data_IF_817563574282
#
_entry.id   IF_817563574282
#
_cell.length_a   1.000
_cell.length_b   1.000
_cell.length_c   1.000
_cell.angle_alpha   90.00
_cell.angle_beta   90.00
_cell.angle_gamma   90.00
#
_symmetry.space_group_name_H-M   'P 1'
#
loop_
_entity.id
_entity.type
_entity.pdbx_description
1 polymer ?
#
# COMPACT_ATOMS: atom_id res chain seq x y z
N UNK A 1 -23.06 14.70 15.35
CA UNK A 1 -24.15 15.30 14.65
C UNK A 1 -24.04 15.50 13.64
N UNK A 2 -24.06 14.76 12.70
CA UNK A 2 -23.88 15.30 10.70
C UNK A 2 -25.30 16.39 10.75
N UNK A 3 -25.16 17.25 10.33
CA UNK A 3 -26.36 18.49 9.57
C UNK A 3 -26.46 18.41 8.29
N UNK A 4 -27.66 18.05 7.79
CA UNK A 4 -27.46 18.80 6.35
C UNK A 4 -29.39 19.67 6.12
N UNK A 5 -29.32 20.41 5.52
CA UNK A 5 -29.89 21.24 5.41
C UNK A 5 -30.56 21.58 3.83
N UNK A 6 -31.41 21.53 2.92
CA UNK A 6 -31.84 21.51 1.79
C UNK A 6 -32.74 23.12 1.59
N UNK A 7 -32.50 24.35 0.88
CA UNK A 7 -33.45 24.84 0.67
C UNK A 7 -33.85 25.50 -0.44
N UNK A 8 -35.57 25.04 -0.35
CA UNK A 8 -37.01 25.50 -1.42
C UNK A 8 -37.53 26.57 -1.32
N UNK A 9 -37.01 27.89 -2.34
CA UNK A 9 -37.53 29.03 -1.98
C UNK A 9 -37.16 29.69 -1.22
N UNK A 10 -38.02 30.59 -0.12
CA UNK A 10 -37.88 30.78 0.70
C UNK A 10 -37.69 30.34 2.11
N UNK A 11 -37.77 28.76 1.91
CA UNK A 11 -38.30 27.68 3.29
C UNK A 11 -37.11 27.02 2.97
N UNK A 12 -36.36 26.81 4.66
CA UNK A 12 -35.40 25.85 4.29
C UNK A 12 -35.68 24.25 4.99
N UNK A 13 -35.07 22.80 5.29
CA UNK A 13 -35.56 21.98 5.96
C UNK A 13 -34.37 21.59 5.95
N UNK A 14 -34.18 21.28 7.82
CA UNK A 14 -33.23 20.01 8.07
C UNK A 14 -33.08 18.94 8.08
N UNK A 15 -32.56 18.28 8.08
CA UNK A 15 -31.84 16.36 8.54
C UNK A 15 -31.01 16.46 9.07
N UNK A 16 -31.28 15.87 10.18
CA UNK A 16 -30.13 14.99 10.79
C UNK A 16 -29.97 13.81 11.49
N UNK A 17 -29.32 12.95 11.77
CA UNK A 17 -28.62 11.93 11.71
C UNK A 17 -27.62 11.67 12.86
N UNK A 18 -27.82 10.44 13.92
CA UNK A 18 -27.36 10.34 15.30
C UNK A 18 -26.99 8.67 15.37
N UNK A 19 -26.02 7.78 15.23
CA UNK A 19 -25.54 6.69 15.47
C UNK A 19 -24.84 7.14 16.68
N UNK A 20 -25.59 5.73 17.39
CA UNK A 20 -25.23 5.36 19.16
C UNK A 20 -25.83 3.93 19.26
N UNK A 21 -24.75 3.17 19.32
CA UNK A 21 -24.10 1.56 19.30
C UNK A 21 -24.99 1.11 18.27
N UNK A 22 -26.25 0.19 18.76
CA UNK A 22 -27.09 -0.73 17.83
C UNK A 22 -28.39 0.28 17.10
N UNK A 23 -28.33 1.22 17.84
CA UNK A 23 -29.42 2.56 17.71
C UNK A 23 -29.14 3.65 16.90
N UNK A 24 -29.95 4.02 15.66
CA UNK A 24 -29.85 4.91 14.89
C UNK A 24 -31.18 6.69 15.37
N UNK A 25 -31.12 7.46 15.41
CA UNK A 25 -31.80 8.33 15.27
C UNK A 25 -32.01 9.65 14.49
N UNK A 26 -33.05 9.55 13.56
CA UNK A 26 -33.00 10.67 12.59
C UNK A 26 -33.63 12.35 13.00
N UNK A 27 -33.60 12.84 12.98
CA UNK A 27 -33.94 14.71 13.47
C UNK A 27 -34.51 15.02 12.19
N UNK A 28 -35.50 15.75 11.61
CA UNK A 28 -35.93 16.29 10.72
C UNK A 28 -37.09 17.66 10.65
N UNK A 29 -37.25 18.77 10.34
CA UNK A 29 -37.78 19.96 10.41
C UNK A 29 -37.54 20.95 9.42
N UNK A 30 -38.45 21.91 9.49
CA UNK A 30 -37.56 23.05 8.80
C UNK A 30 -36.77 23.74 9.85
N UNK A 31 -36.28 24.92 9.14
CA UNK A 31 -34.85 25.50 9.80
C UNK A 31 -35.77 26.91 11.01
N UNK A 32 -35.03 26.63 11.97
CA UNK A 32 -35.89 27.83 12.88
C UNK A 32 -36.74 26.77 13.86
N UNK A 33 -37.28 25.50 13.94
CA UNK A 33 -38.24 24.68 14.65
C UNK A 33 -37.06 23.75 15.00
N UNK A 34 -38.02 23.10 16.19
CA UNK A 34 -37.55 22.08 16.94
C UNK A 34 -37.71 20.47 16.47
N UNK A 35 -38.70 20.57 15.47
CA UNK A 35 -38.71 19.34 14.23
C UNK A 35 -38.86 17.99 15.03
N UNK A 36 -39.26 16.75 14.16
CA UNK A 36 -39.50 15.66 15.06
C UNK A 36 -38.22 14.68 14.89
N UNK A 37 -38.33 13.72 16.13
CA UNK A 37 -37.27 12.37 15.57
C UNK A 37 -37.96 11.20 15.49
N UNK A 38 -37.41 9.99 15.08
CA UNK A 38 -37.60 8.86 15.28
C UNK A 38 -36.13 8.23 15.42
N UNK A 39 -35.60 7.39 16.30
CA UNK A 39 -35.15 6.21 16.70
C UNK A 39 -35.39 5.02 16.32
N UNK A 40 -34.36 4.53 15.32
CA UNK A 40 -34.24 3.13 15.30
C UNK A 40 -34.11 2.24 15.82
N UNK A 41 -33.99 1.18 16.04
CA UNK A 41 -32.88 0.03 17.17
C UNK A 41 -32.91 -0.84 16.10
N UNK A 42 -31.58 -1.94 15.91
CA UNK A 42 -30.95 -2.86 15.39
C UNK A 42 -30.26 -3.90 16.01
N UNK A 43 -30.17 -5.36 15.59
CA UNK A 43 -29.63 -5.96 16.47
C UNK A 43 -28.24 -6.12 16.94
N UNK A 44 -27.66 -5.17 16.27
CA UNK A 44 -25.85 -4.81 16.10
C UNK A 44 -25.94 -3.35 16.08
N UNK A 45 -24.88 -2.82 16.28
CA UNK A 45 -23.89 -1.75 16.15
C UNK A 45 -23.63 -1.70 14.15
N UNK A 46 -23.42 -2.91 13.94
CA UNK A 46 -22.76 -2.98 12.20
C UNK A 46 -24.15 -3.05 11.31
N UNK A 47 -25.35 -3.33 11.89
CA UNK A 47 -26.51 -3.11 11.07
C UNK A 47 -27.10 -1.76 11.29
N UNK A 48 -26.94 -1.19 12.51
CA UNK A 48 -27.13 0.13 12.48
C UNK A 48 -26.39 0.76 11.56
N UNK A 49 -25.46 0.85 11.67
CA UNK A 49 -23.95 1.84 10.37
C UNK A 49 -24.43 1.05 9.40
N UNK A 50 -24.31 0.41 8.74
CA UNK A 50 -25.34 -0.02 7.48
C UNK A 50 -26.58 0.61 7.15
N UNK A 51 -27.33 1.42 7.79
CA UNK A 51 -28.96 2.06 7.98
C UNK A 51 -28.37 3.69 7.87
N UNK A 52 -27.64 3.78 9.09
CA UNK A 52 -27.09 5.30 8.97
C UNK A 52 -26.59 5.56 7.51
N UNK A 53 -25.81 5.08 7.04
CA UNK A 53 -24.83 5.65 5.86
C UNK A 53 -25.77 5.37 4.60
N UNK A 54 -26.68 4.91 4.38
CA UNK A 54 -27.72 3.96 3.57
C UNK A 54 -28.98 5.60 3.37
N UNK A 55 -29.44 6.06 5.01
CA UNK A 55 -30.39 7.25 5.06
C UNK A 55 -29.46 8.46 4.62
N UNK A 56 -27.77 8.64 5.24
CA UNK A 56 -27.34 10.02 4.80
C UNK A 56 -27.41 10.03 2.60
N UNK A 57 -26.67 8.80 2.05
CA UNK A 57 -26.45 8.76 0.85
C UNK A 57 -27.97 9.28 0.00
N UNK A 58 -29.39 8.61 0.55
CA UNK A 58 -30.70 9.02 0.55
C UNK A 58 -30.90 10.16 0.04
N UNK A 59 -30.22 10.94 1.63
CA UNK A 59 -30.85 12.47 1.52
C UNK A 59 -29.85 13.45 1.11
N UNK A 60 -28.32 13.03 0.71
CA UNK A 60 -27.47 13.65 -0.26
C UNK A 60 -28.73 13.65 -1.63
N UNK A 61 -28.35 12.51 -2.06
CA UNK A 61 -29.33 11.85 -3.80
C UNK A 61 -30.44 12.83 -3.46
N UNK A 62 -30.86 13.61 -2.70
CA UNK A 62 -32.23 14.35 -2.62
C UNK A 62 -32.24 15.96 -2.55
N UNK A 63 -30.76 15.93 -2.66
CA UNK A 63 -30.12 17.31 -3.09
C UNK A 63 -30.06 18.06 -1.41
N UNK A 64 -29.86 17.12 0.07
CA UNK A 64 -29.55 17.73 1.45
C UNK A 64 -28.04 18.08 1.29
N UNK A 65 -27.09 19.20 1.42
CA UNK A 65 -25.92 20.12 1.53
C UNK A 65 -26.00 19.42 3.27
N UNK A 66 -24.66 19.23 3.55
CA UNK A 66 -23.69 18.52 4.81
C UNK A 66 -23.47 20.61 5.28
N UNK A 67 -24.18 20.71 6.38
CA UNK A 67 -23.90 22.64 7.42
C UNK A 67 -23.72 22.36 8.14
N UNK A 68 -22.02 23.00 8.76
CA UNK A 68 -21.36 23.43 10.41
C UNK A 68 -19.94 22.59 10.62
N UNK A 69 -19.35 22.79 9.90
CA UNK A 69 -17.94 22.69 9.96
C UNK A 69 -17.14 23.03 11.59
N UNK A 70 -17.82 23.57 12.57
CA UNK A 70 -16.96 24.58 13.28
C UNK A 70 -17.95 23.58 14.64
N UNK A 71 -18.51 22.92 14.85
CA UNK A 71 -19.07 22.05 16.09
C UNK A 71 -18.80 21.02 16.01
N UNK A 72 -18.01 19.93 14.78
CA UNK A 72 -17.40 18.99 14.84
C UNK A 72 -16.35 18.56 15.88
N UNK A 73 -15.43 19.44 16.57
CA UNK A 73 -14.71 18.79 17.21
C UNK A 73 -15.10 18.26 18.39
N UNK A 74 -15.71 19.24 19.50
CA UNK A 74 -16.66 18.78 20.93
C UNK A 74 -17.68 17.70 20.30
N UNK A 75 -18.32 17.37 19.25
CA UNK A 75 -19.62 16.40 19.50
C UNK A 75 -18.61 15.15 18.98
N UNK A 76 -17.62 15.02 18.43
CA UNK A 76 -16.45 14.30 18.56
C UNK A 76 -16.05 13.42 19.21
N UNK A 77 -15.69 14.40 20.45
CA UNK A 77 -14.83 14.30 21.51
C UNK A 77 -15.88 13.00 22.51
N UNK A 78 -17.02 13.70 22.15
CA UNK A 78 -18.33 12.66 23.48
C UNK A 78 -18.81 11.78 22.69
N UNK A 79 -18.83 11.57 21.08
CA UNK A 79 -19.37 9.90 20.47
C UNK A 79 -17.78 9.25 20.92
N UNK A 80 -16.96 9.62 20.59
CA UNK A 80 -15.73 9.12 21.27
C UNK A 80 -15.28 7.91 21.69
N UNK A 81 -16.21 8.40 23.32
CA UNK A 81 -15.93 7.75 24.82
C UNK A 81 -16.86 6.31 24.59
N UNK A 82 -17.37 5.56 24.02
CA UNK A 82 -16.96 4.43 23.71
C UNK A 82 -17.00 3.55 22.47
N UNK A 83 -15.71 3.70 22.10
CA UNK A 83 -14.93 3.10 20.93
C UNK A 83 -13.69 2.92 20.94
N UNK A 84 -13.08 4.37 21.58
CA UNK A 84 -11.41 4.14 22.36
C UNK A 84 -11.33 5.76 22.40
N UNK A 85 -10.16 5.51 23.27
CA UNK A 85 -9.60 7.08 23.77
C UNK A 85 -8.84 7.61 22.63
N UNK A 86 -8.90 9.22 22.47
CA UNK A 86 -8.29 10.16 21.31
C UNK A 86 -7.94 11.21 21.83
N UNK A 87 -6.44 11.94 21.88
CA UNK A 87 -6.12 13.05 21.91
C UNK A 87 -5.17 14.05 21.16
N UNK A 88 -6.11 14.56 20.57
CA UNK A 88 -5.36 15.57 19.18
C UNK A 88 -3.99 16.16 19.40
N UNK A 89 -3.53 16.75 20.27
CA UNK A 89 -2.39 16.92 20.77
C UNK A 89 -1.55 16.10 21.39
N UNK A 90 -1.72 15.17 22.03
CA UNK A 90 -0.65 14.37 22.10
C UNK A 90 -0.28 13.04 20.76
N UNK A 91 -1.36 13.12 19.75
CA UNK A 91 -1.23 12.22 18.67
C UNK A 91 -0.40 13.24 18.12
N UNK A 92 -0.20 14.78 17.90
CA UNK A 92 0.37 15.61 17.23
C UNK A 92 1.77 15.42 17.59
N UNK A 93 2.06 15.63 19.20
CA UNK A 93 3.49 14.99 19.59
C UNK A 93 4.51 13.98 18.72
N UNK A 94 3.21 12.75 18.65
CA UNK A 94 4.09 11.58 17.88
C UNK A 94 4.04 11.71 16.52
N UNK A 95 3.00 12.17 15.73
CA UNK A 95 3.24 12.83 14.46
C UNK A 95 4.48 14.00 13.96
N UNK A 96 4.86 14.44 14.84
CA UNK A 96 5.98 15.24 14.60
C UNK A 96 7.37 14.51 14.85
N UNK A 97 7.59 13.35 15.14
CA UNK A 97 9.06 12.40 15.42
C UNK A 97 8.03 10.78 15.90
N UNK A 98 7.57 10.43 15.18
CA UNK A 98 6.74 9.10 15.05
C UNK A 98 8.14 7.81 16.12
N UNK A 99 9.39 8.08 15.99
CA UNK A 99 10.56 7.34 16.54
C UNK A 99 10.83 7.93 18.57
N UNK A 100 10.28 9.03 18.44
CA UNK A 100 10.27 9.91 19.63
C UNK A 100 9.64 8.96 20.87
N UNK A 101 10.28 7.80 21.43
CA UNK A 101 9.68 7.13 22.56
C UNK A 101 8.85 7.82 23.68
N UNK A 102 9.28 9.31 24.18
CA UNK A 102 8.50 10.05 25.17
C UNK A 102 7.22 10.19 25.15
N UNK A 103 7.16 11.02 23.39
CA UNK A 103 5.67 11.17 23.13
C UNK A 103 4.67 10.00 23.58
N UNK A 104 4.87 8.73 22.68
CA UNK A 104 4.42 7.41 23.31
C UNK A 104 4.21 7.11 24.17
N UNK A 105 5.26 7.51 25.60
CA UNK A 105 4.86 7.38 26.66
C UNK A 105 4.01 7.99 27.62
N UNK A 106 4.05 9.36 27.28
CA UNK A 106 3.11 10.23 27.73
C UNK A 106 1.80 10.28 27.50
N UNK A 107 1.32 9.44 25.91
CA UNK A 107 0.14 9.19 25.84
C UNK A 107 -0.23 8.19 26.17
N UNK A 108 0.62 6.99 26.27
CA UNK A 108 0.17 5.97 27.08
C UNK A 108 -0.38 5.94 28.12
N UNK A 109 0.10 6.98 29.02
CA UNK A 109 0.05 7.41 30.24
C UNK A 109 -1.82 8.22 30.40
N UNK A 110 -1.57 8.65 29.75
CA UNK A 110 -3.14 9.40 29.05
C UNK A 110 -4.03 8.51 28.67
N UNK A 111 -3.77 7.61 28.06
CA UNK A 111 -4.97 6.58 27.66
C UNK A 111 -5.15 5.44 28.98
N UNK A 112 -3.78 4.82 29.37
CA UNK A 112 -4.53 4.50 30.86
C UNK A 112 -5.45 5.42 31.93
N UNK A 113 -5.12 6.31 31.92
CA UNK A 113 -6.27 7.15 32.60
C UNK A 113 -7.57 7.19 32.46
N UNK A 114 -7.84 6.50 30.62
CA UNK A 114 -9.04 6.74 30.08
C UNK A 114 -9.80 5.34 30.27
N UNK A 115 -8.74 4.79 30.87
CA UNK A 115 -9.52 3.07 31.01
C UNK A 115 -9.29 2.18 29.84
N UNK A 116 -8.35 2.98 28.74
CA UNK A 116 -8.11 2.40 27.48
C UNK A 116 -6.83 1.11 27.60
N UNK A 117 -6.91 -0.07 26.62
CA UNK A 117 -5.88 -1.02 26.80
C UNK A 117 -4.78 -0.72 26.38
N UNK A 118 -4.64 -0.05 24.96
CA UNK A 118 -3.24 0.57 24.62
C UNK A 118 -2.63 1.07 25.41
N UNK A 119 -2.52 1.83 26.34
CA UNK A 119 -1.93 2.38 27.32
C UNK A 119 -1.08 1.56 28.16
N UNK A 120 -1.78 0.68 28.35
CA UNK A 120 -1.15 -0.27 29.01
C UNK A 120 0.00 -1.42 28.26
N UNK A 121 -0.43 -1.72 26.52
CA UNK A 121 0.18 -2.03 25.80
C UNK A 121 2.02 -1.05 25.28
N UNK A 122 1.41 0.11 26.01
CA UNK A 122 2.01 1.25 25.44
C UNK A 122 3.66 0.92 26.79
N UNK A 123 3.12 0.27 27.98
CA UNK A 123 4.29 0.44 28.70
C UNK A 123 5.08 -0.73 28.54
N UNK A 124 4.17 -1.78 28.44
CA UNK A 124 4.76 -3.26 28.34
C UNK A 124 5.66 -3.32 27.40
N UNK A 125 5.22 -2.33 26.01
CA UNK A 125 6.12 -2.60 24.85
C UNK A 125 7.34 -1.90 24.84
N UNK A 126 7.26 -0.77 25.60
CA UNK A 126 8.31 -0.30 25.82
C UNK A 126 9.42 -1.02 27.15
N UNK A 127 8.92 -1.48 28.02
CA UNK A 127 9.86 -2.19 28.76
C UNK A 127 10.29 -3.87 28.02
N UNK A 128 9.63 -3.99 27.48
CA UNK A 128 10.43 -4.99 26.26
C UNK A 128 11.48 -4.71 25.19
N UNK A 129 11.58 -3.23 24.91
CA UNK A 129 12.54 -2.66 24.28
C UNK A 129 13.84 -2.33 25.45
N UNK A 130 13.62 -2.02 26.34
CA UNK A 130 14.62 -1.66 27.39
C UNK A 130 15.01 -3.10 28.35
N UNK A 131 14.58 -4.08 28.49
CA UNK A 131 14.83 -5.26 29.07
C UNK A 131 15.77 -6.56 28.01
N UNK A 132 15.85 -7.66 28.44
CA UNK A 132 17.13 -8.54 27.89
C UNK A 132 16.89 -9.92 28.30
N UNK A 133 16.96 -11.00 28.18
CA UNK A 133 16.82 -12.20 28.12
C UNK A 133 15.83 -12.19 29.09
N UNK A 134 15.94 -13.85 29.32
CA UNK A 134 14.31 -14.03 30.15
C UNK A 134 13.55 -13.06 30.58
N UNK A 135 14.06 -11.80 31.36
CA UNK A 135 12.70 -10.83 31.42
C UNK A 135 12.35 -10.40 30.11
N UNK A 136 12.96 -10.18 29.00
CA UNK A 136 12.10 -9.74 27.55
C UNK A 136 11.27 -10.80 27.06
N UNK A 137 11.88 -11.92 27.37
CA UNK A 137 10.81 -13.02 27.03
C UNK A 137 9.37 -13.05 27.93
N UNK A 138 9.34 -12.93 29.18
CA UNK A 138 8.55 -12.96 29.67
C UNK A 138 7.71 -11.50 29.27
N UNK A 139 8.11 -10.77 29.38
CA UNK A 139 7.28 -9.44 29.04
C UNK A 139 6.64 -9.27 27.57
N UNK A 140 7.42 -10.13 26.53
CA UNK A 140 6.92 -10.04 25.19
C UNK A 140 5.61 -11.42 25.50
N UNK A 141 5.85 -12.51 26.43
CA UNK A 141 4.78 -13.59 26.69
C UNK A 141 3.56 -12.40 26.99
N UNK A 142 3.70 -11.57 28.35
CA UNK A 142 2.66 -10.75 28.45
C UNK A 142 1.63 -9.47 27.47
N UNK A 143 3.22 -9.27 26.87
CA UNK A 143 2.52 -8.53 25.28
C UNK A 143 1.28 -9.48 24.52
N UNK A 144 1.86 -10.41 24.23
CA UNK A 144 1.06 -11.38 23.60
C UNK A 144 -0.17 -11.75 24.68
N UNK A 145 -0.39 -12.22 25.59
CA UNK A 145 -1.36 -12.35 26.49
C UNK A 145 -2.46 -11.34 26.53
N UNK A 146 -1.68 -10.16 26.15
CA UNK A 146 -2.81 -8.75 26.38
C UNK A 146 -3.44 -8.64 25.03
N UNK A 147 -2.42 -8.61 24.08
CA UNK A 147 -3.46 -8.55 22.28
C UNK A 147 -4.46 -9.36 22.17
N UNK A 148 -4.08 -10.84 22.65
CA UNK A 148 -5.00 -12.39 22.78
C UNK A 148 -6.48 -12.12 23.20
N UNK A 149 -6.10 -11.48 24.41
CA UNK A 149 -7.22 -11.45 25.59
C UNK A 149 -8.07 -10.20 25.54
N UNK A 150 -7.74 -8.91 25.24
CA UNK A 150 -8.11 -8.16 24.78
C UNK A 150 -8.63 -7.37 23.45
N UNK A 151 -8.33 -8.95 22.46
CA UNK A 151 -8.47 -8.49 21.22
C UNK A 151 -9.58 -7.44 20.36
N UNK A 152 -10.75 -7.93 21.23
CA UNK A 152 -12.32 -7.16 20.62
C UNK A 152 -12.39 -5.92 20.97
N UNK A 153 -11.34 -5.86 22.41
CA UNK A 153 -11.72 -4.28 22.73
C UNK A 153 -10.43 -3.39 21.87
N UNK A 154 -9.15 -4.11 21.84
CA UNK A 154 -8.18 -3.16 20.40
C UNK A 154 -8.96 -2.93 19.41
N UNK A 155 -9.61 -4.07 18.44
CA UNK A 155 -9.67 -3.71 17.12
C UNK A 155 -11.03 -4.05 17.10
N UNK A 156 -12.26 -3.85 17.52
CA UNK A 156 -13.19 -4.23 17.51
C UNK A 156 -14.02 -5.77 16.71
N UNK A 157 -14.92 -5.71 16.62
CA UNK A 157 -15.58 -7.74 16.22
C UNK A 157 -14.92 -7.86 14.78
N UNK A 158 -15.06 -6.83 13.73
CA UNK A 158 -14.93 -7.03 12.40
C UNK A 158 -13.24 -7.49 12.29
N UNK A 159 -12.59 -6.71 12.50
CA UNK A 159 -10.87 -6.80 12.97
C UNK A 159 -10.10 -7.85 13.62
N UNK A 160 -11.37 -8.02 14.94
CA UNK A 160 -10.98 -9.09 15.63
C UNK A 160 -10.99 -10.50 15.00
N UNK A 161 -12.22 -10.95 14.34
CA UNK A 161 -12.37 -12.14 13.38
C UNK A 161 -11.30 -12.88 12.12
N UNK A 162 -11.52 -11.17 11.49
CA UNK A 162 -10.25 -11.27 10.60
C UNK A 162 -8.69 -11.41 10.61
N UNK A 163 -8.58 -10.91 11.93
CA UNK A 163 -7.21 -11.58 12.55
C UNK A 163 -7.20 -12.91 13.29
N UNK A 164 -8.34 -13.38 13.39
CA UNK A 164 -8.57 -15.05 14.07
C UNK A 164 -8.66 -15.88 12.80
N UNK A 165 -9.32 -15.62 11.74
CA UNK A 165 -9.80 -16.38 10.34
C UNK A 165 -8.03 -16.28 9.69
N UNK A 166 -6.88 -15.30 10.01
CA UNK A 166 -6.10 -14.88 8.94
C UNK A 166 -5.84 -14.36 8.31
N UNK A 167 -7.06 -13.48 7.78
CA UNK A 167 -6.78 -12.84 6.62
C UNK A 167 -6.60 -11.35 7.18
N UNK A 168 -6.44 -10.96 7.94
CA UNK A 168 -5.73 -10.27 8.93
C UNK A 168 -4.60 -10.26 9.82
N UNK A 169 -3.13 -9.58 9.08
CA UNK A 169 -1.96 -9.84 9.84
C UNK A 169 -1.42 -8.59 10.53
N UNK A 170 -1.03 -8.16 11.87
CA UNK A 170 -0.61 -7.05 12.09
C UNK A 170 0.79 -6.66 13.23
N UNK A 171 1.65 -6.09 13.09
CA UNK A 171 2.50 -5.60 13.79
C UNK A 171 2.54 -4.65 15.22
N UNK A 172 2.09 -4.90 16.02
CA UNK A 172 1.96 -3.77 17.36
C UNK A 172 3.13 -3.18 17.50
N UNK A 173 3.53 -1.52 17.41
CA UNK A 173 4.20 -0.41 18.07
C UNK A 173 3.35 0.37 18.91
N UNK A 174 3.90 -0.31 20.04
CA UNK A 174 3.77 1.04 21.69
C UNK A 174 2.10 1.30 21.59
N UNK A 175 1.55 -0.24 21.94
CA UNK A 175 0.30 0.14 21.92
C UNK A 175 -0.82 0.22 20.28
N UNK A 176 -0.16 0.71 19.39
CA UNK A 176 -0.55 0.79 18.57
C UNK A 176 -0.41 -0.01 16.96
N UNK A 177 -0.65 -0.57 15.60
CA UNK A 177 -0.61 -0.85 14.66
C UNK A 177 0.53 -0.01 13.37
N UNK A 178 1.42 -0.45 13.42
CA UNK A 178 2.40 -0.40 12.74
C UNK A 178 2.74 -0.78 11.37
N UNK A 179 2.11 -2.00 11.19
CA UNK A 179 2.50 -2.38 10.08
C UNK A 179 1.34 -3.43 9.79
N UNK A 180 0.61 -4.11 8.76
CA UNK A 180 -0.50 -4.40 8.54
C UNK A 180 -0.50 -5.31 7.25
N UNK A 181 -0.47 -6.49 7.11
CA UNK A 181 -1.24 -7.30 5.61
C UNK A 181 -2.41 -7.21 5.75
N UNK A 182 -3.19 -7.18 5.28
CA UNK A 182 -4.74 -7.91 4.51
C UNK A 182 -5.27 -8.83 3.44
N UNK A 183 -5.46 -9.49 3.09
CA UNK A 183 -5.68 -10.51 2.04
C UNK A 183 -5.65 -11.49 2.66
N UNK A 184 -6.49 -13.05 1.78
CA UNK A 184 -7.31 -14.41 2.40
C UNK A 184 -5.48 -14.83 2.69
N UNK A 185 -6.35 -16.03 3.30
CA UNK A 185 -5.47 -16.98 3.62
C UNK A 185 -5.43 -18.37 3.10
N UNK A 186 -6.52 -18.74 2.22
CA UNK A 186 -7.05 -19.70 1.61
C UNK A 186 -8.46 -19.53 1.10
N UNK A 187 -8.57 -20.88 0.25
CA UNK A 187 -10.04 -20.74 -0.69
C UNK A 187 -11.82 -20.72 0.24
N UNK A 188 -11.53 -20.79 1.34
CA UNK A 188 -12.44 -21.35 2.24
C UNK A 188 -12.45 -19.57 3.52
N UNK A 189 -11.33 -19.13 3.73
CA UNK A 189 -11.53 -17.43 4.19
C UNK A 189 -12.35 -16.46 4.28
N UNK A 190 -12.74 -16.80 5.06
CA UNK A 190 -14.32 -15.61 5.36
C UNK A 190 -14.14 -13.91 4.91
N UNK A 191 -13.00 -13.90 5.19
CA UNK A 191 -12.24 -12.57 5.35
C UNK A 191 -12.89 -11.59 4.24
N UNK A 192 -13.94 -10.46 4.26
CA UNK A 192 -14.15 -9.36 3.31
C UNK A 192 -12.82 -8.30 3.38
N UNK A 193 -11.87 -8.52 2.61
CA UNK A 193 -10.15 -8.33 1.92
C UNK A 193 -10.97 -6.41 2.08
N UNK A 194 -11.40 -6.04 1.36
CA UNK A 194 -12.38 -4.70 1.19
C UNK A 194 -13.03 -4.01 2.32
N UNK A 195 -13.75 -4.98 3.00
CA UNK A 195 -14.12 -4.40 4.29
C UNK A 195 -13.11 -3.73 5.04
N UNK A 196 -12.48 -4.97 5.23
CA UNK A 196 -11.14 -5.33 6.60
C UNK A 196 -9.95 -3.71 6.12
N UNK A 197 -9.66 -3.54 4.91
CA UNK A 197 -9.16 -2.53 4.30
C UNK A 197 -10.03 -1.27 5.03
N UNK A 198 -11.04 -0.81 4.84
CA UNK A 198 -12.13 0.26 5.24
C UNK A 198 -11.67 0.75 6.58
N UNK A 199 -12.03 -0.90 7.14
CA UNK A 199 -12.49 -0.62 8.71
C UNK A 199 -10.88 -0.43 9.34
N UNK A 200 -9.67 -1.25 9.05
CA UNK A 200 -8.39 -1.30 9.24
C UNK A 200 -7.66 0.67 9.57
N UNK A 201 -7.65 0.72 8.18
CA UNK A 201 -7.23 2.54 7.89
C UNK A 201 -8.18 3.30 8.64
N UNK A 202 -9.29 3.14 9.00
CA UNK A 202 -10.36 4.42 9.87
C UNK A 202 -9.81 3.75 11.57
N UNK A 203 -9.27 2.91 11.41
CA UNK A 203 -9.18 2.32 13.29
C UNK A 203 -8.47 3.33 14.19
N UNK A 204 -9.04 3.64 15.40
CA UNK A 204 -8.28 4.36 16.49
C UNK A 204 -6.68 3.46 16.57
N UNK A 205 -6.98 1.72 16.18
CA UNK A 205 -5.30 1.68 16.78
C UNK A 205 -4.77 1.68 15.64
N UNK A 206 -4.90 2.15 14.13
CA UNK A 206 -4.03 2.09 13.09
C UNK A 206 -3.86 3.46 12.70
N UNK A 207 -3.99 4.18 13.77
CA UNK A 207 -3.65 6.08 13.74
C UNK A 207 -2.26 6.14 13.36
N UNK A 208 -1.36 5.31 13.59
CA UNK A 208 -0.11 5.81 13.05
C UNK A 208 0.75 4.45 12.26
N UNK A 209 -0.46 3.75 11.35
CA UNK A 209 -0.28 2.71 10.38
C UNK A 209 1.14 3.36 9.48
N UNK A 210 2.39 2.71 9.35
CA UNK A 210 3.29 3.29 8.46
C UNK A 210 3.56 2.01 7.40
N UNK A 211 2.95 1.14 7.51
CA UNK A 211 2.91 -0.06 6.33
C UNK A 211 1.69 -0.79 6.13
N UNK A 212 1.39 -0.61 4.92
CA UNK A 212 0.00 -1.76 4.69
C UNK A 212 0.43 -2.70 3.54
N UNK A 213 0.10 -3.70 3.27
CA UNK A 213 0.53 -5.05 2.16
C UNK A 213 -1.47 -5.58 2.03
N UNK A 214 -1.83 -5.34 0.94
CA UNK A 214 -2.79 -6.02 0.44
C UNK A 214 -2.34 -7.42 0.02
N UNK A 215 -2.31 -8.15 0.22
CA UNK A 215 -2.65 -9.70 -0.08
C UNK A 215 -3.90 -9.87 -1.59
N UNK A 216 -3.79 -11.43 -1.33
CA UNK A 216 -4.79 -11.86 -2.35
C UNK A 216 -6.36 -11.48 -2.18
N UNK A 217 -6.75 -10.66 -3.12
CA UNK A 217 -8.34 -9.79 -2.59
C UNK A 217 -9.32 -11.17 -2.76
N UNK A 218 -9.33 -12.13 -3.69
CA UNK A 218 -10.33 -13.49 -4.13
C UNK A 218 -9.35 -14.55 -4.93
N UNK A 219 -10.36 -15.41 -4.77
CA UNK A 219 -9.71 -16.75 -5.41
C UNK A 219 -10.44 -17.05 -6.99
N UNK A 220 -9.69 -17.38 -8.03
CA UNK A 220 -10.77 -17.67 -9.14
C UNK A 220 -9.46 -17.05 -10.01
N UNK A 221 -10.07 -17.22 -11.36
CA UNK A 221 -8.82 -16.85 -12.56
C UNK A 221 -9.10 -15.40 -13.45
N UNK A 222 -9.45 -14.54 -12.25
CA UNK A 222 -9.71 -13.26 -12.88
C UNK A 222 -10.04 -12.55 -11.79
N UNK A 223 -8.56 -11.68 -11.13
CA UNK A 223 -8.47 -11.15 -9.98
C UNK A 223 -8.55 -9.61 -9.89
N UNK A 224 -9.71 -8.98 -9.57
CA UNK A 224 -9.55 -7.46 -10.11
C UNK A 224 -9.66 -7.07 -8.27
N UNK A 225 -8.83 -6.09 -8.62
CA UNK A 225 -8.48 -5.45 -6.92
C UNK A 225 -9.30 -3.80 -6.74
N UNK A 226 -9.57 -3.45 -7.94
CA UNK A 226 -10.63 -2.39 -8.26
C UNK A 226 -11.40 -1.81 -7.11
N UNK A 227 -11.77 -2.79 -6.10
CA UNK A 227 -13.06 -2.26 -5.05
C UNK A 227 -11.81 -2.13 -3.45
N UNK A 228 -10.65 -3.09 -4.00
CA UNK A 228 -9.78 -2.50 -2.69
C UNK A 228 -9.40 -1.30 -3.02
N UNK A 229 -9.14 -0.53 -4.12
CA UNK A 229 -8.02 0.56 -4.63
C UNK A 229 -9.18 1.67 -4.37
N UNK A 230 -10.63 1.45 -4.67
CA UNK A 230 -11.55 2.45 -4.79
C UNK A 230 -12.01 2.41 -2.85
N UNK A 231 -11.50 1.38 -2.02
CA UNK A 231 -11.44 1.33 -0.29
C UNK A 231 -10.59 1.80 0.05
N UNK A 232 -9.23 1.89 -0.29
CA UNK A 232 -8.19 2.51 0.02
C UNK A 232 -8.36 4.20 -0.23
N UNK A 233 -9.02 4.31 -1.69
CA UNK A 233 -9.24 5.74 -2.14
C UNK A 233 -10.54 6.37 -1.06
N UNK A 234 -11.20 5.88 -0.35
CA UNK A 234 -12.71 6.39 0.10
C UNK A 234 -11.75 6.77 1.59
N UNK A 235 -10.83 5.68 2.69
CA UNK A 235 -10.42 5.44 3.45
C UNK A 235 -9.25 6.85 3.76
N UNK A 236 -8.78 6.86 2.27
CA UNK A 236 -7.87 7.41 2.65
C UNK A 236 -8.19 9.40 2.54
N UNK A 237 -9.62 9.85 1.52
CA UNK A 237 -9.94 10.54 1.19
C UNK A 237 -10.70 11.01 2.44
N UNK A 238 -11.22 10.35 3.57
CA UNK A 238 -11.83 10.15 4.44
C UNK A 238 -11.10 10.64 6.01
N UNK A 239 -9.33 10.48 5.70
CA UNK A 239 -8.25 10.44 6.65
C UNK A 239 -7.88 12.46 6.30
N UNK A 240 -8.53 12.62 4.85
CA UNK A 240 -7.63 13.73 4.20
C UNK A 240 -6.14 13.27 4.23
N UNK A 241 -5.93 12.37 3.57
CA UNK A 241 -4.57 11.78 3.61
C UNK A 241 -4.24 10.95 4.45
N UNK A 242 -2.96 9.54 4.18
CA UNK A 242 -2.33 9.33 5.51
C UNK A 242 -0.62 10.29 5.36
N UNK A 243 -0.24 10.67 6.74
CA UNK A 243 1.23 11.42 6.42
C UNK A 243 1.96 10.15 7.61
N UNK A 244 1.78 9.12 8.08
CA UNK A 244 2.01 8.20 8.62
C UNK A 244 2.58 6.68 7.28
N UNK A 245 1.81 6.37 6.40
CA UNK A 245 2.05 5.32 5.65
C UNK A 245 3.40 5.56 5.23
N UNK A 246 4.70 5.18 5.10
CA UNK A 246 5.70 5.11 4.18
C UNK A 246 5.89 3.85 3.40
N UNK A 247 5.28 2.54 3.56
CA UNK A 247 5.01 1.41 2.74
C UNK A 247 3.97 1.28 2.27
N UNK A 248 3.28 1.07 1.07
CA UNK A 248 2.40 -0.16 0.34
C UNK A 248 3.00 -0.85 -0.89
N UNK A 249 2.62 -2.32 -0.39
CA UNK A 249 2.08 -3.04 -1.43
C UNK A 249 1.38 -3.44 -1.70
N UNK A 250 0.63 -3.35 -2.95
CA UNK A 250 -0.34 -4.27 -3.70
C UNK A 250 -0.24 -5.35 -4.04
N UNK A 251 -0.99 -6.65 -4.37
CA UNK A 251 0.03 -7.94 -4.88
C UNK A 251 0.40 -8.80 -4.20
N UNK A 252 0.89 -8.70 -2.71
CA UNK A 252 1.20 -9.59 -2.11
C UNK A 252 0.66 -11.14 -1.78
N UNK A 253 1.06 -11.73 -3.03
CA UNK A 253 0.84 -13.32 -3.41
C UNK A 253 2.00 -14.56 -3.70
N UNK A 254 1.81 -15.35 -3.17
CA UNK A 254 2.99 -16.06 -3.23
C UNK A 254 3.22 -17.01 -4.88
N UNK A 255 4.01 -16.28 -5.80
CA UNK A 255 4.00 -17.40 -6.86
C UNK A 255 5.26 -18.08 -7.09
N UNK A 256 4.87 -19.11 -8.02
CA UNK A 256 3.66 -19.63 -8.62
C UNK A 256 2.73 -20.16 -8.18
N UNK A 257 3.10 -20.58 -6.41
CA UNK A 257 2.35 -21.30 -5.86
C UNK A 257 1.08 -21.26 -5.80
N UNK A 258 0.31 -19.35 -5.20
CA UNK A 258 -0.95 -18.92 -5.41
C UNK A 258 -1.95 -18.87 -6.59
N UNK A 259 -1.03 -18.13 -7.87
CA UNK A 259 -1.69 -17.49 -8.80
C UNK A 259 -0.57 -17.26 -9.81
N UNK A 260 -1.13 -17.68 -11.49
CA UNK A 260 -0.48 -16.91 -12.69
C UNK A 260 -0.65 -15.53 -11.93
N UNK A 261 0.71 -14.45 -12.44
CA UNK A 261 0.68 -13.27 -12.03
C UNK A 261 -0.30 -12.08 -13.25
N UNK A 262 -0.85 -12.76 -14.04
CA UNK A 262 -1.89 -12.46 -15.56
C UNK A 262 -3.14 -12.09 -15.00
N UNK A 263 -3.22 -13.17 -14.16
CA UNK A 263 -4.69 -12.98 -13.58
C UNK A 263 -5.35 -12.24 -12.67
N UNK A 264 -4.14 -11.57 -11.98
CA UNK A 264 -4.30 -10.22 -11.42
C UNK A 264 -4.52 -9.06 -11.14
N UNK A 265 -5.79 -8.68 -11.52
CA UNK A 265 -5.97 -6.82 -12.11
C UNK A 265 -5.73 -5.84 -11.45
N UNK A 266 -4.97 -4.82 -11.48
CA UNK A 266 -4.33 -3.76 -10.16
C UNK A 266 -5.42 -2.82 -10.82
N UNK A 267 -6.05 -2.39 -12.11
CA UNK A 267 -6.27 -1.09 -12.73
C UNK A 267 -5.92 0.01 -12.21
N UNK A 268 -6.53 1.28 -12.09
CA UNK A 268 -6.48 2.91 -12.02
C UNK A 268 -5.96 2.77 -10.52
N UNK A 269 -4.67 2.91 -10.04
CA UNK A 269 -4.05 2.77 -8.29
C UNK A 269 -3.62 4.08 -8.61
N UNK A 270 -4.40 5.05 -9.40
CA UNK A 270 -3.52 6.48 -9.61
C UNK A 270 -4.01 7.29 -8.49
N UNK A 271 -5.44 7.21 -8.06
CA UNK A 271 -6.20 8.05 -6.56
C UNK A 271 -5.63 8.03 -5.26
N UNK A 272 -5.30 6.51 -4.91
CA UNK A 272 -4.96 6.71 -3.26
C UNK A 272 -3.27 7.03 -3.72
N UNK A 273 -2.44 6.66 -4.60
CA UNK A 273 -1.12 7.28 -4.95
C UNK A 273 -0.95 8.95 -4.15
N UNK A 274 -2.31 9.88 -4.56
CA UNK A 274 -2.18 11.08 -4.31
C UNK A 274 -2.56 11.46 -3.05
N UNK A 275 -2.99 10.79 -1.99
CA UNK A 275 -3.00 10.99 -1.18
C UNK A 275 -2.47 10.02 0.15
N UNK A 276 -0.68 9.58 -0.36
CA UNK A 276 0.39 9.32 0.48
C UNK A 276 1.71 9.84 -0.03
N UNK A 277 1.55 11.13 0.49
CA UNK A 277 2.58 11.95 -0.13
C UNK A 277 4.27 11.62 1.31
N UNK A 278 3.92 11.09 1.85
CA UNK A 278 5.32 10.40 3.09
C UNK A 278 5.66 9.11 2.16
N UNK A 279 5.16 8.95 1.13
CA UNK A 279 5.52 7.42 0.83
C UNK A 279 7.10 6.43 0.64
N UNK A 280 7.84 5.83 1.23
CA UNK A 280 9.03 5.74 0.67
C UNK A 280 9.58 4.78 -0.30
N UNK A 281 8.69 3.60 0.36
CA UNK A 281 8.59 2.38 -0.65
C UNK A 281 7.16 2.16 -1.25
N UNK A 282 7.06 2.08 -2.54
CA UNK A 282 6.07 1.42 -3.48
C UNK A 282 6.38 0.62 -4.30
N UNK A 283 5.34 -1.14 -4.35
CA UNK A 283 5.87 -2.18 -4.60
C UNK A 283 4.25 -2.43 -5.36
N UNK A 284 4.25 -2.46 -6.61
CA UNK A 284 2.91 -3.19 -7.56
C UNK A 284 3.28 -4.22 -7.69
N UNK A 285 2.36 -5.37 -7.97
CA UNK A 285 2.25 -6.98 -8.48
C UNK A 285 0.76 -6.98 -9.21
N UNK A 286 1.11 -7.07 -10.78
CA UNK A 286 -0.33 -8.25 -10.95
C UNK A 286 0.09 -7.24 -12.42
N UNK A 287 -1.10 -7.32 -13.39
CA UNK A 287 -1.44 -7.28 -14.55
C UNK A 287 -2.44 -5.90 -14.47
N UNK A 288 -2.61 -5.50 -15.83
CA UNK A 288 -3.48 -4.87 -16.14
C UNK A 288 -3.62 -3.28 -15.53
N UNK A 289 -2.54 -2.44 -15.17
CA UNK A 289 -2.26 -1.52 -14.40
C UNK A 289 -1.92 -0.08 -14.96
N UNK A 290 -2.93 0.68 -14.43
CA UNK A 290 -3.04 2.14 -14.50
C UNK A 290 -2.29 2.79 -13.31
N UNK A 291 -1.59 3.49 -13.44
CA UNK A 291 -0.66 4.58 -12.05
C UNK A 291 -0.88 6.00 -12.38
N UNK A 292 -1.19 6.45 -13.65
CA UNK A 292 -0.92 8.12 -13.70
C UNK A 292 0.13 8.86 -13.52
N UNK A 293 -0.26 9.94 -13.37
CA UNK A 293 0.77 11.20 -12.58
C UNK A 293 1.47 11.08 -11.43
N UNK A 294 2.52 10.65 -11.15
CA UNK A 294 2.99 9.51 -10.04
C UNK A 294 3.62 11.21 -9.58
N UNK A 295 2.90 11.41 -8.61
CA UNK A 295 3.84 12.29 -7.59
C UNK A 295 3.61 12.14 -6.36
N UNK A 296 5.50 11.49 -6.09
CA UNK A 296 5.82 10.92 -4.83
C UNK A 296 6.92 11.58 -3.91
N UNK A 297 6.97 12.70 -3.67
CA UNK A 297 8.59 13.00 -3.48
C UNK A 297 9.26 12.90 -2.30
N UNK A 298 8.34 11.71 -1.46
CA UNK A 298 9.41 10.98 -0.43
C UNK A 298 9.73 10.06 -0.69
N UNK A 299 9.53 9.18 -1.98
CA UNK A 299 9.82 7.60 -2.66
C UNK A 299 11.67 7.35 -2.61
N UNK A 300 12.01 5.95 -2.15
CA UNK A 300 13.08 5.73 -2.42
C UNK A 300 13.26 4.47 -3.05
N UNK A 301 12.41 3.75 -3.11
CA UNK A 301 12.02 2.38 -3.65
C UNK A 301 10.64 2.23 -4.14
N UNK A 302 11.16 1.84 -5.92
CA UNK A 302 9.63 1.75 -6.61
C UNK A 302 10.09 0.60 -7.54
N UNK A 303 9.17 -0.45 -7.49
CA UNK A 303 9.10 -1.81 -8.22
C UNK A 303 7.85 -2.04 -8.44
N UNK A 304 7.64 -2.12 -9.99
CA UNK A 304 6.65 -2.99 -10.37
C UNK A 304 6.99 -4.21 -10.97
N UNK A 305 6.40 -4.92 -10.61
CA UNK A 305 6.36 -6.78 -10.83
C UNK A 305 5.03 -7.04 -11.83
N UNK A 306 5.17 -7.66 -12.88
CA UNK A 306 3.97 -7.70 -14.14
C UNK A 306 4.55 -8.71 -15.33
N UNK A 307 3.40 -9.52 -15.46
CA UNK A 307 3.89 -10.28 -17.06
C UNK A 307 3.65 -9.80 -17.98
N UNK A 308 2.74 -8.12 -17.92
CA UNK A 308 3.08 -7.06 -19.45
C UNK A 308 2.31 -6.14 -18.96
N UNK A 309 3.38 -5.25 -19.11
CA UNK A 309 3.12 -3.80 -18.38
C UNK A 309 2.86 -3.05 -19.79
N UNK A 310 1.92 -2.16 -19.73
CA UNK A 310 0.54 -1.38 -20.59
C UNK A 310 1.70 -0.21 -20.71
N UNK A 311 1.96 0.58 -22.21
CA UNK A 311 2.54 1.47 -22.60
C UNK A 311 2.40 2.78 -21.64
N UNK A 312 1.12 2.84 -21.03
CA UNK A 312 0.44 3.60 -20.20
C UNK A 312 1.43 3.90 -19.32
N UNK A 313 1.68 2.85 -18.55
CA UNK A 313 2.72 2.65 -17.21
C UNK A 313 3.77 2.89 -17.22
N UNK A 314 4.52 2.02 -18.42
CA UNK A 314 5.78 2.42 -18.91
C UNK A 314 6.24 4.26 -19.11
N UNK A 315 4.99 4.86 -19.42
CA UNK A 315 5.08 6.49 -20.12
C UNK A 315 4.77 7.20 -18.48
N UNK A 316 4.28 6.88 -17.82
CA UNK A 316 3.99 6.78 -16.30
C UNK A 316 5.34 6.95 -15.35
N UNK A 317 5.49 5.45 -15.90
CA UNK A 317 6.71 5.36 -14.73
C UNK A 317 8.18 6.19 -14.93
N UNK A 318 8.11 6.66 -16.65
CA UNK A 318 9.41 7.21 -17.06
C UNK A 318 9.67 8.92 -16.45
N UNK A 319 8.24 9.23 -16.98
CA UNK A 319 8.27 10.76 -16.63
C UNK A 319 8.18 11.06 -15.16
N UNK A 320 8.05 10.67 -14.22
CA UNK A 320 8.43 10.36 -13.00
C UNK A 320 8.98 11.38 -12.54
N UNK A 321 8.57 12.19 -11.57
CA UNK A 321 10.05 13.35 -10.89
C UNK A 321 10.01 12.56 -9.30
N UNK A 322 11.03 11.93 -8.84
CA UNK A 322 11.56 10.67 -7.88
C UNK A 322 13.13 11.30 -7.14
N UNK A 323 12.79 12.59 -6.66
CA UNK A 323 13.86 13.72 -6.15
C UNK A 323 14.69 12.52 -4.61
N UNK A 324 14.02 11.64 -4.71
CA UNK A 324 15.05 10.55 -3.06
C UNK A 324 14.80 9.42 -3.44
N UNK A 325 14.40 8.85 -5.22
CA UNK A 325 14.85 7.64 -5.27
C UNK A 325 16.11 7.09 -5.65
N UNK A 326 16.38 5.82 -4.86
CA UNK A 326 17.46 5.09 -4.61
C UNK A 326 17.50 3.92 -5.01
N UNK A 327 16.61 3.29 -5.32
CA UNK A 327 15.92 1.75 -6.28
C UNK A 327 14.74 2.21 -7.51
N UNK A 328 14.96 1.67 -8.35
CA UNK A 328 14.00 1.63 -9.08
C UNK A 328 13.84 -0.19 -10.14
N UNK A 329 12.86 -0.34 -9.62
CA UNK A 329 12.84 -1.84 -10.71
C UNK A 329 11.40 -2.15 -11.43
N UNK A 330 11.38 -2.19 -12.74
CA UNK A 330 10.39 -2.38 -13.44
C UNK A 330 10.55 -3.99 -14.38
N UNK A 331 9.85 -4.65 -14.17
CA UNK A 331 9.23 -6.27 -15.58
C UNK A 331 8.88 -5.78 -16.38
N UNK A 332 8.69 -5.48 -17.49
CA UNK A 332 7.85 -5.24 -18.77
C UNK A 332 7.00 -5.99 -18.92
N UNK A 333 7.79 -7.49 -18.92
CA UNK A 333 6.64 -8.35 -19.46
C UNK A 333 6.69 -8.79 -20.98
N UNK A 334 5.61 -10.04 -21.52
CA UNK A 334 5.81 -10.25 -22.57
C UNK A 334 4.27 -9.50 -23.54
N UNK A 335 4.64 -9.15 -24.82
CA UNK A 335 3.49 -8.29 -25.56
C UNK A 335 2.19 -9.77 -25.62
N UNK A 336 2.55 -10.73 -25.06
CA UNK A 336 1.22 -11.87 -25.39
C UNK A 336 0.20 -11.67 -24.05
N UNK A 337 1.01 -10.76 -23.01
CA UNK A 337 0.11 -10.41 -21.52
C UNK A 337 0.24 -9.11 -21.15
N UNK A 338 0.25 -8.37 -22.69
CA UNK A 338 -0.01 -6.89 -22.74
C UNK A 338 1.29 -5.84 -22.32
N UNK A 339 2.21 -6.63 -22.57
CA UNK A 339 3.59 -5.45 -22.55
C UNK A 339 3.82 -5.29 -23.66
N UNK A 340 4.16 -3.45 -23.24
CA UNK A 340 4.32 -2.81 -24.51
C UNK A 340 5.28 -1.76 -24.19
N UNK A 341 6.24 -1.11 -25.17
CA UNK A 341 7.01 -0.05 -24.92
C UNK A 341 8.83 -1.10 -25.06
N UNK A 342 9.95 0.02 -25.24
CA UNK A 342 10.82 -0.18 -25.49
C UNK A 342 11.49 0.52 -24.92
N UNK A 343 12.73 0.80 -26.12
CA UNK A 343 13.83 1.87 -25.58
C UNK A 343 13.29 3.11 -25.67
N UNK A 344 13.10 3.74 -26.53
CA UNK A 344 12.37 5.10 -26.92
C UNK A 344 11.31 5.72 -25.59
N UNK A 345 10.60 4.72 -24.80
CA UNK A 345 9.59 5.27 -24.14
C UNK A 345 10.21 5.27 -23.00
N UNK A 346 11.09 4.81 -22.21
CA UNK A 346 11.71 4.35 -21.25
C UNK A 346 13.17 5.32 -21.30
N UNK A 347 13.71 6.28 -22.68
CA UNK A 347 14.65 7.24 -22.86
C UNK A 347 14.91 7.99 -21.47
N UNK A 348 13.74 8.88 -20.84
CA UNK A 348 13.73 9.45 -19.74
C UNK A 348 14.64 8.79 -18.50
N UNK A 349 14.28 7.78 -18.12
CA UNK A 349 14.65 6.91 -17.47
C UNK A 349 16.15 6.55 -17.57
N UNK A 350 16.77 6.35 -18.95
CA UNK A 350 18.07 6.02 -19.30
C UNK A 350 19.29 7.56 -19.11
N UNK A 351 18.53 8.81 -19.26
CA UNK A 351 18.93 10.25 -19.99
C UNK A 351 19.11 10.55 -17.89
N UNK A 352 18.40 10.01 -17.05
CA UNK A 352 18.53 9.96 -15.56
C UNK A 352 17.65 11.38 -15.04
N UNK A 353 16.55 11.64 -15.95
CA UNK A 353 15.74 12.54 -15.24
C UNK A 353 15.06 12.30 -14.29
N UNK A 354 14.68 13.36 -13.26
CA UNK A 354 13.78 12.72 -12.32
C UNK A 354 14.64 12.13 -11.77
N UNK A 355 15.62 11.43 -11.49
CA UNK A 355 16.51 10.50 -10.66
C UNK A 355 17.97 10.81 -9.97
N UNK A 356 17.96 11.78 -9.15
CA UNK A 356 19.42 12.06 -8.92
C UNK A 356 20.05 11.21 -8.25
N UNK A 357 19.28 10.64 -7.31
CA UNK A 357 20.23 9.66 -6.35
C UNK A 357 20.16 8.20 -7.08
N UNK A 358 19.38 7.87 -8.07
CA UNK A 358 19.41 6.14 -8.24
C UNK A 358 20.63 5.91 -8.50
N UNK A 359 20.57 4.14 -7.03
CA UNK A 359 21.92 3.54 -7.32
C UNK A 359 21.69 2.15 -7.78
N UNK A 360 19.98 1.64 -7.93
CA UNK A 360 19.84 0.16 -8.35
C UNK A 360 18.81 0.83 -9.26
N UNK A 361 19.14 0.35 -10.44
CA UNK A 361 18.18 0.05 -11.40
C UNK A 361 17.81 -1.00 -12.49
N UNK A 362 16.65 -1.79 -12.15
CA UNK A 362 16.21 -2.94 -12.81
C UNK A 362 14.79 -2.85 -13.79
N UNK A 363 16.08 -3.47 -15.22
CA UNK A 363 14.83 -2.98 -16.47
C UNK A 363 14.89 -4.91 -16.37
N UNK A 364 14.24 -5.39 -15.49
CA UNK A 364 13.67 -6.67 -15.60
C UNK A 364 12.91 -7.33 -16.56
N UNK A 365 12.70 -8.53 -16.93
CA UNK A 365 11.71 -9.36 -17.93
C UNK A 365 11.33 -8.87 -18.91
N UNK A 366 12.20 -8.53 -19.39
CA UNK A 366 12.15 -7.57 -20.68
C UNK A 366 12.55 -8.62 -21.86
N UNK A 367 11.49 -8.25 -23.29
CA UNK A 367 11.47 -8.76 -24.13
C UNK A 367 13.12 -7.96 -24.97
N UNK A 368 12.65 -6.57 -25.17
CA UNK A 368 13.71 -6.00 -25.28
C UNK A 368 15.06 -5.54 -25.09
N UNK A 369 15.44 -6.79 -24.54
CA UNK A 369 17.07 -6.89 -23.28
C UNK A 369 18.41 -6.85 -24.52
N UNK A 370 18.03 -7.13 -25.75
CA UNK A 370 19.04 -6.91 -26.38
C UNK A 370 19.41 -5.65 -27.03
N UNK A 371 17.89 -4.92 -27.34
CA UNK A 371 17.85 -3.59 -27.66
C UNK A 371 18.62 -2.52 -26.54
N UNK A 372 17.80 -2.93 -25.38
CA UNK A 372 18.76 -2.34 -23.81
C UNK A 372 20.31 -2.36 -23.68
N UNK A 373 20.90 -3.81 -24.30
CA UNK A 373 22.34 -3.88 -24.80
C UNK A 373 23.18 -2.73 -25.44
N UNK A 374 22.35 -2.33 -26.48
CA UNK A 374 22.56 -1.56 -27.48
C UNK A 374 23.05 -0.17 -26.64
N UNK A 375 22.35 0.88 -25.88
CA UNK A 375 21.71 1.57 -25.18
C UNK A 375 22.55 2.02 -24.05
N UNK A 376 22.52 0.59 -23.32
CA UNK A 376 22.96 0.83 -21.64
C UNK A 376 24.32 1.38 -21.30
N UNK A 377 24.88 1.06 -22.48
CA UNK A 377 26.98 1.64 -22.48
C UNK A 377 26.38 3.14 -22.08
N UNK A 378 25.76 4.02 -23.54
CA UNK A 378 26.02 5.31 -23.23
C UNK A 378 24.58 5.97 -22.49
N UNK A 379 24.19 5.27 -21.74
CA UNK A 379 22.97 5.65 -20.89
C UNK A 379 23.74 6.46 -19.93
N UNK A 380 23.15 8.14 -19.85
CA UNK A 380 23.47 9.00 -18.71
C UNK A 380 23.15 8.56 -17.03
N UNK A 381 22.40 7.61 -17.14
CA UNK A 381 21.68 7.31 -15.38
C UNK A 381 23.05 6.39 -15.40
N UNK A 382 23.95 5.67 -15.91
CA UNK A 382 24.72 4.75 -16.00
C UNK A 382 25.70 4.85 -14.64
N UNK A 383 26.22 5.52 -15.07
CA UNK A 383 27.43 6.03 -13.96
C UNK A 383 27.45 6.18 -12.55
N UNK A 384 25.89 7.13 -12.58
CA UNK A 384 25.70 6.86 -11.06
C UNK A 384 24.86 5.65 -10.12
N UNK A 385 25.05 4.32 -11.54
CA UNK A 385 24.39 2.98 -10.45
C UNK A 385 25.53 2.48 -9.45
N UNK A 386 25.11 1.38 -8.94
CA UNK A 386 26.06 0.61 -7.89
C UNK A 386 25.35 -0.74 -8.54
N UNK A 387 24.25 -0.92 -8.68
CA UNK A 387 23.46 -2.25 -9.55
C UNK A 387 22.96 -1.87 -10.82
N UNK A 388 23.02 -2.69 -11.55
CA UNK A 388 22.23 -2.85 -12.98
C UNK A 388 21.21 -4.33 -13.08
N UNK A 389 20.19 -4.22 -13.49
CA UNK A 389 20.18 -5.66 -13.34
C UNK A 389 18.85 -5.61 -14.39
N UNK A 390 19.30 -6.39 -15.51
CA UNK A 390 18.74 -7.13 -16.98
C UNK A 390 18.38 -8.63 -16.52
N UNK A 391 17.65 -9.21 -15.29
CA UNK A 391 17.34 -10.56 -14.65
C UNK A 391 16.35 -10.49 -16.05
N UNK A 392 16.00 -11.94 -15.71
CA UNK A 392 14.71 -12.59 -16.15
C UNK A 392 14.09 -11.67 -17.76
N UNK A 393 15.05 -10.85 -18.50
CA UNK A 393 14.65 -10.91 -19.98
C UNK A 393 15.07 -11.52 -21.14
N UNK A 394 14.97 -11.53 -22.09
CA UNK A 394 15.49 -12.51 -23.30
C UNK A 394 16.58 -12.38 -24.04
N UNK A 395 17.45 -11.73 -23.18
CA UNK A 395 18.62 -11.58 -24.02
C UNK A 395 19.38 -12.33 -24.46
N UNK A 396 19.90 -12.78 -25.33
CA UNK A 396 20.88 -13.52 -26.26
C UNK A 396 22.30 -13.20 -26.26
N UNK A 397 23.11 -13.93 -26.52
CA UNK A 397 24.44 -14.10 -27.14
C UNK A 397 25.24 -12.79 -27.84
N UNK A 398 23.91 -12.00 -28.73
CA UNK A 398 24.05 -10.83 -29.43
C UNK A 398 24.41 -9.57 -28.36
N UNK A 399 23.31 -9.63 -27.53
CA UNK A 399 23.62 -8.78 -26.47
C UNK A 399 24.79 -8.85 -25.67
N UNK A 400 25.16 -10.06 -25.07
CA UNK A 400 26.49 -10.66 -24.38
C UNK A 400 27.39 -9.95 -25.29
N UNK A 401 27.53 -10.16 -26.50
CA UNK A 401 28.76 -9.67 -27.04
C UNK A 401 28.53 -8.05 -27.16
N UNK A 402 27.86 -7.48 -27.12
CA UNK A 402 27.56 -6.12 -27.03
C UNK A 402 27.57 -5.49 -25.59
N UNK A 403 27.77 -6.01 -24.57
CA UNK A 403 27.66 -5.81 -22.95
C UNK A 403 29.53 -5.92 -22.78
N UNK A 404 29.65 -6.98 -22.93
CA UNK A 404 31.44 -7.44 -23.30
C UNK A 404 32.29 -6.66 -23.83
N UNK A 405 31.77 -5.91 -25.53
CA UNK A 405 32.52 -5.02 -26.21
C UNK A 405 32.32 -3.80 -25.37
N UNK A 406 31.44 -3.52 -24.64
CA UNK A 406 31.99 -2.00 -23.84
C UNK A 406 32.11 -2.36 -22.35
N UNK A 407 32.41 -3.09 -21.87
CA UNK A 407 32.78 -3.48 -20.54
C UNK A 407 33.21 -2.96 -19.70
N UNK A 408 33.85 -1.88 -19.92
CA UNK A 408 34.66 -0.74 -19.04
C UNK A 408 33.44 0.42 -19.51
N UNK A 409 32.08 0.38 -19.84
CA UNK A 409 31.21 1.25 -19.26
C UNK A 409 30.67 1.16 -17.87
N UNK A 410 30.84 -0.43 -17.62
CA UNK A 410 30.10 -0.88 -16.34
C UNK A 410 31.40 -1.26 -15.01
N UNK A 411 32.55 -1.18 -15.23
CA UNK A 411 33.46 -1.48 -14.53
C UNK A 411 33.36 -1.17 -13.46
N UNK A 412 32.26 0.01 -12.96
CA UNK A 412 32.27 0.60 -11.52
C UNK A 412 30.86 0.43 -10.76
N UNK A 413 30.54 -0.94 -11.70
CA UNK A 413 28.80 -1.58 -11.04
C UNK A 413 29.06 -2.64 -9.62
N UNK A 414 28.41 -2.23 -8.28
CA UNK A 414 29.16 -3.65 -7.83
C UNK A 414 28.74 -5.13 -8.13
N UNK A 415 26.93 -5.29 -8.90
CA UNK A 415 26.28 -5.77 -9.32
C UNK A 415 26.04 -5.74 -11.16
N UNK A 416 26.30 -6.38 -11.83
CA UNK A 416 25.61 -6.09 -13.19
C UNK A 416 24.82 -7.46 -13.39
N UNK A 417 23.51 -8.19 -13.07
CA UNK A 417 22.50 -8.90 -13.00
C UNK A 417 22.52 -9.45 -14.50
N UNK A 418 22.56 -10.31 -15.13
CA UNK A 418 22.06 -10.94 -16.51
C UNK A 418 21.26 -12.49 -16.71
N UNK A 419 21.26 -13.04 -15.11
CA UNK A 419 20.71 -14.14 -14.72
C UNK A 419 19.36 -14.51 -15.34
N UNK A 420 18.93 -15.58 -15.81
CA UNK A 420 17.41 -16.27 -16.02
C UNK A 420 17.07 -15.37 -17.20
N UNK A 421 18.38 -15.12 -18.26
CA UNK A 421 17.85 -14.70 -19.71
C UNK A 421 18.22 -15.62 -20.29
N UNK A 422 18.34 -15.76 -21.99
CA UNK A 422 18.08 -16.70 -22.60
C UNK A 422 20.03 -16.93 -23.31
N UNK A 423 20.75 -16.53 -22.47
CA UNK A 423 22.40 -17.34 -23.14
C UNK A 423 22.83 -18.58 -23.18
N UNK A 424 23.31 -18.86 -24.03
CA UNK A 424 24.55 -19.88 -24.01
C UNK A 424 25.68 -20.24 -23.22
N UNK A 425 26.16 -21.00 -23.50
CA UNK A 425 27.68 -20.94 -22.65
C UNK A 425 28.61 -20.06 -23.20
N UNK A 426 28.31 -19.73 -24.19
CA UNK A 426 29.33 -18.89 -25.19
C UNK A 426 29.09 -17.73 -24.38
N UNK A 427 28.08 -17.22 -24.36
CA UNK A 427 26.94 -15.74 -23.86
C UNK A 427 27.78 -15.67 -21.94
N UNK A 428 27.14 -16.61 -21.70
CA UNK A 428 27.74 -16.71 -20.52
C UNK A 428 29.14 -16.68 -20.16
N UNK A 429 30.08 -17.36 -20.88
CA UNK A 429 31.64 -16.98 -20.44
C UNK A 429 32.52 -15.52 -21.48
N UNK A 430 31.15 -15.08 -21.75
CA UNK A 430 31.45 -13.82 -22.25
C UNK A 430 31.29 -12.47 -21.52
N UNK A 431 30.25 -12.73 -20.81
CA UNK A 431 29.83 -11.91 -20.22
C UNK A 431 30.89 -11.91 -18.44
N UNK A 432 31.06 -13.42 -18.26
CA UNK A 432 32.22 -13.13 -17.25
C UNK A 432 32.97 -12.90 -17.63
N UNK A 433 33.42 -12.79 -18.55
CA UNK A 433 35.25 -12.13 -18.74
C UNK A 433 34.90 -10.53 -18.53
N UNK A 434 34.09 -9.73 -18.24
CA UNK A 434 33.81 -8.26 -17.55
C UNK A 434 34.35 -7.75 -16.33
N UNK A 435 34.03 -9.06 -15.79
CA UNK A 435 33.75 -8.78 -13.87
C UNK A 435 33.56 -9.65 -12.93
N UNK A 436 33.82 -10.32 -11.92
CA UNK A 436 33.04 -10.41 -10.58
C UNK A 436 32.02 -10.12 -10.03
N UNK A 437 31.53 -8.93 -11.00
CA UNK A 437 30.45 -8.56 -10.72
C UNK A 437 29.41 -8.76 -11.27
N UNK A 438 29.92 -9.46 -12.37
CA UNK A 438 28.44 -10.33 -13.55
C UNK A 438 27.78 -11.47 -12.64
N UNK A 439 26.72 -11.32 -12.41
CA UNK A 439 25.77 -12.47 -12.32
C UNK A 439 25.18 -13.02 -13.66
N UNK A 440 25.71 -14.45 -14.16
CA UNK A 440 24.97 -14.62 -15.51
C UNK A 440 24.43 -16.00 -14.83
N UNK A 441 24.36 -16.45 -13.89
CA UNK A 441 23.83 -17.69 -13.90
C UNK A 441 22.33 -18.22 -14.20
N UNK A 442 20.92 -19.38 -13.94
CA UNK A 442 20.13 -19.70 -14.09
C UNK A 442 19.77 -19.25 -15.55
N UNK A 443 20.55 -19.41 -16.88
CA UNK A 443 19.72 -19.36 -17.90
C UNK A 443 18.59 -19.76 -18.76
N UNK A 444 17.84 -19.83 -19.21
CA UNK A 444 16.55 -20.40 -19.51
C UNK A 444 16.52 -20.87 -20.90
N UNK A 445 16.25 -22.43 -21.27
CA UNK A 445 16.54 -23.21 -22.48
C UNK A 445 15.29 -22.76 -23.56
N UNK A 446 15.51 -22.41 -24.56
CA UNK A 446 13.97 -22.82 -25.26
C UNK A 446 14.15 -23.24 -26.71
N UNK A 447 13.10 -23.15 -27.32
CA UNK A 447 12.99 -24.34 -28.74
C UNK A 447 12.85 -23.43 -29.76
N UNK A 448 13.97 -23.46 -30.85
CA UNK A 448 13.78 -23.41 -32.17
C UNK A 448 13.21 -21.76 -32.63
N UNK A 449 14.09 -20.86 -31.97
CA UNK A 449 14.06 -19.60 -32.32
C UNK A 449 12.77 -18.53 -31.55
N UNK A 450 12.02 -19.07 -30.40
CA UNK A 450 11.07 -18.04 -29.79
C UNK A 450 11.86 -18.20 -28.28
N UNK A 451 12.23 -16.89 -28.11
CA UNK A 451 12.64 -16.32 -26.68
C UNK A 451 11.75 -15.66 -26.02
N UNK A 452 11.32 -16.28 -24.82
CA UNK A 452 10.34 -14.98 -24.41
C UNK A 452 11.14 -14.79 -22.21
N UNK A 453 10.22 -13.97 -22.02
CA UNK A 453 10.66 -13.73 -20.81
C UNK A 453 10.30 -14.62 -19.90
N UNK A 454 11.14 -14.52 -18.04
CA UNK A 454 10.88 -15.44 -17.43
C UNK A 454 9.25 -15.45 -16.95
N UNK A 455 8.91 -14.27 -16.33
CA UNK A 455 7.28 -14.33 -15.96
C UNK A 455 6.55 -13.63 -16.85
N UNK A 456 5.32 -14.25 -17.56
CA UNK A 456 4.88 -13.68 -18.62
C UNK A 456 3.53 -13.87 -17.99
N UNK A 457 2.78 -15.28 -18.25
CA UNK A 457 1.59 -15.30 -17.07
C UNK A 457 1.64 -15.38 -15.98
#
# INVERSE_FOLDING_TARGET
MPRFELKEGSSGKFWEITLAGSSCTARWGYIGTEGQSKTQTFDSPTAAWKVYEKLIIEKEKRGYVMVGKEGAAEASSKARKRVSASNPELEAAILADLDNTDAWLVYGDWLQRQDDPRGQLVALQHAVMQARGDEATKLKGQVKDLIEKGRASLLGEELAEALEEGGLQVEWHLGFIRSARVGLKDEDDPTNVTQVVKALLVHPAARFLRELTIGNAHFGDDISYSDIVEALTEALTWLGGSKTLQRLFIGDFEYPDDYEISWLHLHDVSAPLKLLPNLRSLRLRGASLEIGDIDLPELREFTVETGGLPLSAVRSIANARWPKLERLEVWFGSHNYGGEGGVEDIQPILDGKGLPHLKHLGLRNAEFTDDLCEVLPHAKVLPRLETLDLSMGAMSDQGARILAENARAFAHLKRLDVSRNTLTDEGQQRVAQMGPSVNAGNQRDYEEDYRYVAVGE
#
